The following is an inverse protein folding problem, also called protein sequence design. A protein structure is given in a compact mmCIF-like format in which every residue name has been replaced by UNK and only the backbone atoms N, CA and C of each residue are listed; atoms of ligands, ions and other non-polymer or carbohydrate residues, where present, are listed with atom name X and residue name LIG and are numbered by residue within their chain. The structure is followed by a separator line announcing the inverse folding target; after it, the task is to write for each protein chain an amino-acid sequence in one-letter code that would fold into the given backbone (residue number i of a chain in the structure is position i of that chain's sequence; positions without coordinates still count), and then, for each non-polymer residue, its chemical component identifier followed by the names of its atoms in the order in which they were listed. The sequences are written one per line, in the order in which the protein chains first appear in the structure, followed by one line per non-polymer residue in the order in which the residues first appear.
data_IF_214074141634
#
_entry.id   IF_214074141634
#
_cell.length_a   1.000
_cell.length_b   1.000
_cell.length_c   1.000
_cell.angle_alpha   90.00
_cell.angle_beta   90.00
_cell.angle_gamma   90.00
#
_symmetry.space_group_name_H-M   'P 1'
#
loop_
_entity.id
_entity.type
_entity.pdbx_description
1 polymer ?
#
# COMPACT_ATOMS: atom_id res chain seq x y z
N UNK A 1 54.97 -9.57 43.91
CA UNK A 1 53.60 -9.63 45.00
C UNK A 1 53.02 -8.07 44.43
N UNK A 2 51.59 -8.84 44.25
CA UNK A 2 50.16 -7.74 44.61
C UNK A 2 50.23 -6.52 43.51
N UNK A 3 49.02 -6.39 42.73
CA UNK A 3 47.70 -6.59 42.82
C UNK A 3 47.08 -5.56 41.64
N UNK A 4 46.57 -6.64 40.83
CA UNK A 4 45.02 -5.89 40.40
C UNK A 4 44.20 -5.01 40.82
N UNK A 5 43.72 -4.01 40.01
CA UNK A 5 42.77 -3.54 40.71
C UNK A 5 42.00 -2.99 38.81
N UNK A 6 40.85 -3.34 38.26
CA UNK A 6 40.23 -2.47 36.93
C UNK A 6 39.26 -1.34 37.18
N UNK A 7 39.04 -0.34 36.85
CA UNK A 7 37.91 0.62 36.92
C UNK A 7 37.79 1.20 35.74
N UNK A 8 36.40 0.81 35.43
CA UNK A 8 35.36 0.75 34.35
C UNK A 8 34.19 2.10 34.21
N UNK A 9 33.92 1.78 33.17
CA UNK A 9 32.81 2.80 32.58
C UNK A 9 32.49 4.36 33.11
N UNK A 10 31.62 5.06 31.64
CA UNK A 10 30.35 4.49 31.35
C UNK A 10 30.22 5.45 30.52
N UNK A 11 30.55 5.01 28.83
CA UNK A 11 30.28 5.32 27.73
C UNK A 11 28.38 5.23 27.95
N UNK A 12 27.55 6.68 28.02
CA UNK A 12 26.37 6.06 27.70
C UNK A 12 26.26 6.28 25.74
N UNK A 13 26.37 5.10 25.41
CA UNK A 13 25.85 4.52 24.30
C UNK A 13 24.24 4.57 24.13
N UNK A 14 23.55 5.57 24.23
CA UNK A 14 21.79 5.57 23.80
C UNK A 14 21.84 4.92 22.91
N UNK A 15 21.59 3.89 22.69
CA UNK A 15 20.93 2.71 21.56
C UNK A 15 19.48 3.28 21.57
N UNK A 16 19.05 3.73 20.74
CA UNK A 16 17.88 4.19 20.57
C UNK A 16 17.03 2.97 19.76
N UNK A 17 16.98 2.28 20.47
CA UNK A 17 16.02 0.69 19.99
C UNK A 17 14.95 1.43 19.04
N UNK A 18 14.81 1.47 17.97
CA UNK A 18 13.29 1.71 16.92
C UNK A 18 12.99 0.49 16.81
N UNK A 19 12.30 -0.08 17.48
CA UNK A 19 11.07 -0.90 17.44
C UNK A 19 10.48 -1.08 16.10
N UNK A 20 10.38 -1.75 15.54
CA UNK A 20 10.18 -2.44 14.06
C UNK A 20 8.89 -2.77 14.59
N UNK A 21 7.85 -2.67 14.91
CA UNK A 21 6.34 -3.06 15.15
C UNK A 21 5.93 -3.31 13.55
N UNK A 22 5.35 -4.36 13.65
CA UNK A 22 4.80 -4.65 12.60
C UNK A 22 3.52 -3.35 12.11
N UNK A 23 3.52 -2.67 10.97
CA UNK A 23 2.29 -1.76 11.07
C UNK A 23 1.29 -2.39 10.61
N UNK A 24 0.08 -2.11 11.22
CA UNK A 24 -0.86 -3.50 10.01
C UNK A 24 -0.87 -2.64 8.83
N UNK A 25 -1.29 -3.67 7.48
CA UNK A 25 -1.12 -3.15 6.32
C UNK A 25 -2.44 -2.45 6.53
N UNK A 26 -1.72 -0.71 5.87
CA UNK A 26 -2.98 0.02 6.23
C UNK A 26 -3.37 0.33 4.69
N UNK A 27 -4.46 0.33 4.54
CA UNK A 27 -5.13 0.58 2.85
C UNK A 27 -4.07 1.67 2.90
N UNK A 28 -4.33 2.01 1.45
CA UNK A 28 -3.68 3.02 0.70
C UNK A 28 -4.47 4.48 0.94
N UNK A 29 -4.04 5.52 1.67
CA UNK A 29 -5.16 6.33 1.76
C UNK A 29 -4.68 7.84 1.20
N UNK A 30 -5.13 8.05 0.48
CA UNK A 30 -5.38 9.53 -0.58
C UNK A 30 -5.54 11.29 0.10
N UNK A 31 -4.80 11.69 -0.12
CA UNK A 31 -5.43 13.37 0.30
C UNK A 31 -6.75 13.28 -0.41
N UNK A 32 -6.60 13.61 -1.68
CA UNK A 32 -7.60 14.28 -2.79
C UNK A 32 -8.83 12.76 -2.30
N UNK A 33 -9.10 11.79 -1.82
CA UNK A 33 -9.73 10.67 -2.58
C UNK A 33 -10.33 10.08 -1.39
N UNK A 34 -9.42 10.01 -0.32
CA UNK A 34 -9.61 9.23 1.37
C UNK A 34 -9.16 7.72 0.65
N UNK A 35 -9.45 6.91 1.84
CA UNK A 35 -8.58 5.93 2.35
C UNK A 35 -9.90 4.54 1.53
N UNK A 36 -9.04 3.65 1.08
CA UNK A 36 -9.61 2.42 -0.15
C UNK A 36 -10.60 1.78 0.14
N UNK A 37 -10.20 1.22 1.50
CA UNK A 37 -10.85 0.64 2.76
C UNK A 37 -12.86 0.44 3.22
N UNK A 38 -12.56 2.81 3.33
CA UNK A 38 -13.35 2.75 4.40
C UNK A 38 -14.10 3.76 3.60
N UNK A 39 -13.78 4.29 2.36
CA UNK A 39 -14.47 5.87 1.89
C UNK A 39 -14.94 5.28 0.40
N UNK A 40 -15.82 5.81 0.21
CA UNK A 40 -16.30 5.58 -0.75
C UNK A 40 -16.07 6.99 -2.21
N UNK A 41 -15.16 7.09 -2.93
CA UNK A 41 -14.89 7.50 -3.98
C UNK A 41 -15.92 8.12 -5.04
N UNK A 42 -15.48 9.47 -4.82
CA UNK A 42 -15.97 10.26 -5.80
C UNK A 42 -16.01 10.21 -7.11
N UNK A 43 -16.99 10.00 -8.12
CA UNK A 43 -16.49 10.17 -9.10
C UNK A 43 -15.91 11.49 -9.92
N UNK A 44 -16.50 12.80 -9.44
CA UNK A 44 -15.69 14.19 -9.19
C UNK A 44 -14.38 14.22 -9.36
N UNK A 45 -14.34 13.47 -8.32
CA UNK A 45 -12.40 13.66 -7.16
C UNK A 45 -11.15 12.65 -8.35
N UNK A 46 -11.97 11.65 -8.52
CA UNK A 46 -11.41 10.82 -9.74
C UNK A 46 -11.31 11.48 -10.80
N UNK A 47 -12.31 12.40 -11.52
CA UNK A 47 -12.00 13.08 -12.51
C UNK A 47 -10.79 13.94 -12.25
N UNK A 48 -10.58 14.48 -11.08
CA UNK A 48 -8.97 15.37 -10.92
C UNK A 48 -8.11 14.74 -11.10
N UNK A 49 -7.96 13.31 -11.19
CA UNK A 49 -6.84 12.77 -11.19
C UNK A 49 -6.26 12.10 -12.73
N UNK A 50 -4.46 12.02 -12.93
CA UNK A 50 -4.45 11.75 -14.26
C UNK A 50 -4.82 9.75 -14.51
N UNK A 51 -4.89 9.64 -16.08
CA UNK A 51 -4.59 8.03 -16.39
C UNK A 51 -3.78 6.87 -15.24
N UNK A 52 -2.69 7.59 -15.06
CA UNK A 52 -1.27 7.26 -14.35
C UNK A 52 -1.63 6.58 -13.36
N UNK A 53 -2.15 8.38 -12.21
CA UNK A 53 -2.71 8.02 -10.70
C UNK A 53 -3.99 6.83 -10.77
N UNK A 54 -5.10 7.42 -11.13
CA UNK A 54 -5.98 6.51 -12.28
C UNK A 54 -5.81 4.89 -11.48
N UNK A 55 -4.83 4.19 -12.72
CA UNK A 55 -4.09 3.09 -12.78
C UNK A 55 -3.78 2.98 -11.49
N UNK A 56 -2.36 3.61 -11.17
CA UNK A 56 -1.99 2.87 -9.81
C UNK A 56 -3.00 3.21 -8.41
N UNK A 57 -4.05 3.86 -8.24
CA UNK A 57 -4.91 3.22 -6.87
C UNK A 57 -5.62 2.04 -7.61
N UNK A 58 -6.02 2.45 -8.90
CA UNK A 58 -7.03 0.60 -9.05
C UNK A 58 -5.86 -0.55 -8.38
N UNK A 59 -4.89 -0.91 -9.06
CA UNK A 59 -3.66 -1.48 -8.53
C UNK A 59 -3.71 -1.93 -7.29
N UNK A 60 -3.24 -0.69 -6.86
CA UNK A 60 -3.22 -0.85 -5.13
C UNK A 60 -4.10 -1.55 -4.14
N UNK A 61 -5.48 -1.03 -4.83
CA UNK A 61 -6.55 -1.96 -4.42
C UNK A 61 -6.69 -3.19 -4.85
N UNK A 62 -6.14 -3.93 -5.44
CA UNK A 62 -5.77 -5.32 -5.48
C UNK A 62 -4.72 -6.04 -5.04
N UNK A 63 -3.30 -4.74 -5.54
CA UNK A 63 -2.43 -5.60 -4.18
C UNK A 63 -2.17 -5.72 -2.56
N UNK A 64 -3.32 -4.95 -2.17
CA UNK A 64 -2.91 -5.09 -0.58
C UNK A 64 -4.06 -5.88 -0.61
N UNK A 65 -4.89 -6.37 -1.20
CA UNK A 65 -5.46 -7.50 -1.11
C UNK A 65 -5.11 -9.21 -1.61
N UNK A 66 -4.25 -8.88 -1.71
CA UNK A 66 -3.46 -9.95 -2.51
C UNK A 66 -3.24 -10.39 -4.39
N UNK A 67 -3.78 -9.59 -4.90
CA UNK A 67 -3.76 -9.81 -6.19
C UNK A 67 -2.11 -9.92 -6.89
N UNK A 68 -1.82 -11.24 -7.72
CA UNK A 68 -0.75 -11.59 -8.87
C UNK A 68 -0.58 -11.12 -10.03
N UNK A 69 -0.21 -9.97 -10.13
CA UNK A 69 0.30 -9.32 -11.44
C UNK A 69 0.95 -10.26 -12.39
N UNK A 70 -0.12 -10.25 -13.95
CA UNK A 70 1.04 -10.83 -15.13
C UNK A 70 1.66 -10.11 -15.91
N UNK A 71 1.32 -8.54 -15.85
CA UNK A 71 1.51 -7.71 -16.77
C UNK A 71 3.25 -7.42 -16.49
N UNK A 72 4.54 -7.27 -17.71
CA UNK A 72 5.38 -6.99 -16.95
C UNK A 72 5.26 -5.09 -15.98
N UNK A 73 4.55 -4.41 -16.91
CA UNK A 73 4.72 -3.19 -16.09
C UNK A 73 4.28 -3.12 -14.95
N UNK A 74 2.73 -4.14 -14.23
CA UNK A 74 2.42 -3.76 -12.99
C UNK A 74 3.22 -4.76 -12.36
N UNK A 75 3.75 -5.97 -12.88
CA UNK A 75 4.52 -6.60 -12.04
C UNK A 75 5.94 -5.91 -11.37
N UNK A 76 6.52 -4.65 -12.37
CA UNK A 76 7.50 -3.61 -12.31
C UNK A 76 6.98 -2.71 -10.84
N UNK A 77 5.61 -2.48 -11.06
CA UNK A 77 5.15 -1.35 -10.12
C UNK A 77 5.16 -1.55 -9.08
N UNK A 78 4.05 -2.34 -8.84
CA UNK A 78 3.72 -3.57 -7.89
C UNK A 78 4.67 -4.58 -6.90
N UNK A 79 4.86 -5.31 -7.46
CA UNK A 79 5.64 -6.91 -7.59
C UNK A 79 4.25 -8.00 -7.12
N UNK A 80 5.09 -8.97 -6.89
CA UNK A 80 4.12 -10.16 -6.91
C UNK A 80 4.31 -10.82 -5.10
N UNK A 81 5.45 -10.56 -4.80
CA UNK A 81 5.78 -11.07 -3.13
C UNK A 81 4.43 -10.62 -2.53
N UNK A 82 3.99 -12.34 -1.92
CA UNK A 82 3.06 -12.30 -0.95
C UNK A 82 1.50 -12.08 -1.62
N UNK A 83 1.41 -12.38 -3.25
CA UNK A 83 0.14 -12.79 -3.92
C UNK A 83 -0.57 -13.88 -3.40
N UNK A 84 -1.85 -13.97 -3.87
CA UNK A 84 -2.82 -15.35 -3.14
C UNK A 84 -3.73 -15.51 -4.49
N UNK A 85 -4.09 -14.77 -5.47
CA UNK A 85 -5.00 -14.39 -6.51
C UNK A 85 -4.61 -14.24 -7.62
N UNK A 86 -4.58 -15.23 -8.64
CA UNK A 86 -4.31 -14.90 -9.83
C UNK A 86 -5.09 -14.22 -10.74
N UNK A 87 -6.53 -14.31 -10.28
CA UNK A 87 -8.25 -14.11 -10.81
C UNK A 87 -8.27 -12.58 -10.36
N UNK A 88 -8.57 -11.09 -10.74
CA UNK A 88 -8.67 -10.37 -10.35
C UNK A 88 -10.05 -10.71 -9.11
N UNK A 89 -11.15 -11.24 -9.84
CA UNK A 89 -12.46 -11.86 -9.65
C UNK A 89 -12.62 -12.56 -7.83
N UNK A 90 -11.53 -13.33 -7.94
CA UNK A 90 -11.62 -13.74 -6.80
C UNK A 90 -10.57 -13.29 -5.70
N UNK A 91 -10.16 -11.42 -5.76
CA UNK A 91 -9.58 -10.85 -4.81
C UNK A 91 -10.72 -10.36 -3.91
N UNK A 92 -10.85 -10.86 -2.67
CA UNK A 92 -11.43 -10.39 -1.28
C UNK A 92 -11.97 -9.20 -0.99
N UNK A 93 -12.03 -8.42 -2.03
CA UNK A 93 -12.63 -6.63 -1.50
C UNK A 93 -13.59 -6.87 -1.11
N UNK A 94 -13.38 -5.29 -0.02
CA UNK A 94 -14.40 -5.49 0.40
C UNK A 94 -15.72 -4.41 -0.17
N UNK A 95 -17.01 -3.69 0.60
CA UNK A 95 -17.78 -3.08 0.12
C UNK A 95 -17.15 -1.75 -0.68
N UNK A 96 -16.65 -1.03 -0.03
CA UNK A 96 -15.84 0.21 -0.30
C UNK A 96 -14.89 0.00 -1.36
N UNK A 97 -14.11 -1.24 -1.44
CA UNK A 97 -13.02 -1.82 -2.23
C UNK A 97 -13.48 -1.29 -3.72
N UNK A 98 -14.66 -2.47 -3.66
CA UNK A 98 -15.78 -2.71 -5.42
C UNK A 98 -16.02 -1.59 -5.46
N UNK A 99 -16.84 -0.44 -4.94
CA UNK A 99 -16.92 0.56 -5.24
C UNK A 99 -16.22 1.12 -6.06
N UNK A 100 -14.87 1.38 -4.96
CA UNK A 100 -14.04 2.51 -5.85
C UNK A 100 -13.20 2.05 -6.84
N UNK A 101 -13.28 0.66 -7.21
CA UNK A 101 -12.88 0.02 -8.22
C UNK A 101 -13.43 0.06 -9.61
N UNK A 102 -14.73 0.29 -9.11
CA UNK A 102 -15.91 0.58 -10.19
C UNK A 102 -15.95 1.79 -10.49
N UNK A 103 -15.88 2.98 -9.41
CA UNK A 103 -15.95 4.44 -9.41
C UNK A 103 -14.29 4.67 -10.27
N UNK A 104 -13.32 4.28 -10.76
CA UNK A 104 -12.08 4.48 -11.44
C UNK A 104 -12.12 3.76 -12.83
N UNK A 105 -12.82 2.71 -12.57
CA UNK A 105 -12.65 2.14 -14.21
C UNK A 105 -13.29 2.94 -15.12
N UNK A 106 -14.71 3.85 -14.38
CA UNK A 106 -15.37 4.89 -14.69
C UNK A 106 -14.95 5.93 -14.96
N UNK A 107 -13.88 6.74 -14.39
CA UNK A 107 -13.16 7.56 -14.36
C UNK A 107 -12.01 7.23 -15.65
N UNK A 108 -11.54 6.43 -15.68
CA UNK A 108 -10.65 5.86 -16.38
C UNK A 108 -11.29 5.95 -17.97
N UNK A 109 -12.24 5.51 -18.11
CA UNK A 109 -13.38 4.78 -19.39
C UNK A 109 -13.31 6.16 -19.96
N UNK A 110 -13.83 7.09 -18.94
CA UNK A 110 -14.13 8.72 -19.36
C UNK A 110 -13.25 9.63 -19.20
N UNK A 111 -11.88 9.44 -19.22
CA UNK A 111 -10.45 9.87 -20.04
C UNK A 111 -9.94 8.90 -20.45
N UNK A 112 -10.16 8.41 -21.46
CA UNK A 112 -9.21 7.44 -22.39
C UNK A 112 -8.13 6.76 -22.19
N UNK A 113 -8.12 6.13 -21.22
CA UNK A 113 -7.45 5.36 -20.30
C UNK A 113 -8.36 4.02 -20.01
#
# INVERSE_FOLDING_TARGET
MRSTFVLALIGVSGLIGVSAAPQPARANCYELIGCSNTDYYKLSDLMQLGCQPLWEVRNWIYKENGYCFHTPKAIKAFGNAGCKYDDAGAVPLNAAERHNVKAIKKAEAKKGC
#
